data_IF_546905144993
#
_entry.id   IF_546905144993
#
_cell.length_a   1.000
_cell.length_b   1.000
_cell.length_c   1.000
_cell.angle_alpha   90.00
_cell.angle_beta   90.00
_cell.angle_gamma   90.00
#
_symmetry.space_group_name_H-M   'P 1'
#
loop_
_entity.id
_entity.type
_entity.pdbx_description
1 polymer ?
#
# COMPACT_ATOMS: atom_id res chain seq x y z
N UNK A 1 -34.60 10.51 1.47
CA UNK A 1 -33.42 10.47 2.41
C UNK A 1 -31.86 9.96 1.42
N UNK A 2 -30.74 10.61 1.72
CA UNK A 2 -29.89 9.77 1.33
C UNK A 2 -29.44 8.41 1.93
N UNK A 3 -29.57 7.55 1.25
CA UNK A 3 -29.31 6.06 1.57
C UNK A 3 -28.27 6.02 2.84
N UNK A 4 -28.42 5.12 4.15
CA UNK A 4 -27.31 4.97 4.83
C UNK A 4 -26.79 3.94 4.49
N UNK A 5 -25.00 4.41 4.54
CA UNK A 5 -24.14 3.67 4.25
C UNK A 5 -24.75 2.55 4.83
N UNK A 6 -24.72 0.94 4.37
CA UNK A 6 -24.52 -0.77 5.03
C UNK A 6 -23.28 -0.68 5.35
N UNK A 7 -23.37 -0.71 6.80
CA UNK A 7 -22.04 -0.43 7.21
C UNK A 7 -22.09 -1.92 7.99
N UNK A 8 -20.66 -1.95 8.82
CA UNK A 8 -21.04 -3.24 9.95
C UNK A 8 -22.15 -3.40 10.48
N UNK A 9 -22.61 -4.41 11.15
CA UNK A 9 -23.80 -4.74 12.44
C UNK A 9 -23.17 -3.48 13.67
N UNK A 10 -21.72 -3.80 14.03
CA UNK A 10 -21.48 -3.10 15.23
C UNK A 10 -21.56 -2.07 14.89
N UNK A 11 -20.90 -0.94 13.75
CA UNK A 11 -20.98 0.49 13.12
C UNK A 11 -22.06 0.35 13.07
N UNK A 12 -23.24 0.19 12.60
CA UNK A 12 -24.66 0.70 12.37
C UNK A 12 -25.04 0.42 13.85
N UNK A 13 -24.97 -0.34 14.79
CA UNK A 13 -25.49 -0.82 16.47
C UNK A 13 -24.83 0.92 17.23
N UNK A 14 -23.48 1.30 16.63
CA UNK A 14 -22.88 2.66 17.12
C UNK A 14 -23.75 4.11 16.19
N UNK A 15 -23.90 3.68 14.95
CA UNK A 15 -24.53 4.92 14.80
C UNK A 15 -26.05 5.24 15.17
N UNK A 16 -26.70 3.79 15.37
CA UNK A 16 -28.26 3.81 15.79
C UNK A 16 -28.18 4.26 17.48
N UNK A 17 -27.21 4.58 18.07
CA UNK A 17 -27.00 4.90 19.67
C UNK A 17 -26.54 6.51 19.20
N UNK A 18 -26.58 6.98 18.24
CA UNK A 18 -25.78 8.26 17.70
C UNK A 18 -24.73 8.88 18.10
N UNK A 19 -23.70 8.11 17.76
CA UNK A 19 -22.34 8.37 17.83
C UNK A 19 -21.58 9.78 17.73
N UNK A 20 -22.20 9.32 16.13
CA UNK A 20 -21.75 10.75 15.63
C UNK A 20 -22.18 12.55 15.67
N UNK A 21 -23.60 12.29 16.47
CA UNK A 21 -24.31 13.24 17.01
C UNK A 21 -23.11 13.36 18.14
N UNK A 22 -22.19 12.79 19.03
CA UNK A 22 -21.70 13.17 19.92
C UNK A 22 -20.70 13.60 19.57
N UNK A 23 -19.87 13.58 18.57
CA UNK A 23 -18.50 14.24 17.65
C UNK A 23 -18.84 15.69 17.28
N UNK A 24 -17.51 16.29 17.30
CA UNK A 24 -17.33 17.76 16.75
C UNK A 24 -17.87 17.77 15.22
N UNK A 25 -18.18 18.54 14.29
CA UNK A 25 -18.95 18.47 13.01
C UNK A 25 -18.06 18.42 11.79
N UNK A 26 -16.98 18.93 12.39
CA UNK A 26 -15.53 18.90 10.77
C UNK A 26 -15.35 17.40 11.23
N UNK A 27 -15.00 16.70 12.51
CA UNK A 27 -15.14 15.60 12.99
C UNK A 27 -15.92 13.83 12.24
N UNK A 28 -17.23 14.30 12.62
CA UNK A 28 -18.25 13.45 12.15
C UNK A 28 -18.42 13.92 10.52
N UNK A 29 -18.36 14.69 10.17
CA UNK A 29 -18.38 15.12 8.47
C UNK A 29 -17.46 14.31 7.37
N UNK A 30 -16.19 14.21 8.23
CA UNK A 30 -15.18 13.41 7.57
C UNK A 30 -15.31 11.81 7.80
N UNK A 31 -15.39 11.54 9.10
CA UNK A 31 -15.75 10.00 8.78
C UNK A 31 -16.94 9.42 8.57
N UNK A 32 -17.75 10.17 8.26
CA UNK A 32 -19.05 9.89 7.69
C UNK A 32 -18.61 9.81 6.28
N UNK A 33 -18.17 10.71 5.52
CA UNK A 33 -17.84 9.98 4.51
C UNK A 33 -16.86 9.31 4.03
N UNK A 34 -15.75 9.25 4.96
CA UNK A 34 -14.51 7.80 5.03
C UNK A 34 -16.26 6.29 4.80
N UNK A 35 -17.18 6.72 5.34
CA UNK A 35 -17.37 5.39 5.65
C UNK A 35 -18.67 4.96 4.71
N UNK A 36 -18.65 6.23 4.17
CA UNK A 36 -20.27 6.03 3.08
C UNK A 36 -19.98 4.90 2.00
N UNK A 37 -18.55 4.38 1.53
CA UNK A 37 -18.03 4.00 0.54
C UNK A 37 -17.54 2.52 1.41
N UNK A 38 -18.48 2.43 2.12
CA UNK A 38 -18.09 1.25 3.29
C UNK A 38 -17.61 -0.30 2.60
N UNK A 39 -18.73 -0.70 1.34
CA UNK A 39 -18.35 -1.55 0.42
C UNK A 39 -16.73 -1.74 -0.43
N UNK A 40 -16.09 -0.50 -0.24
CA UNK A 40 -14.78 -0.17 -1.08
C UNK A 40 -13.67 -0.12 -0.06
N UNK A 41 -13.92 -0.21 1.49
CA UNK A 41 -13.12 -0.17 2.29
C UNK A 41 -12.55 -2.23 2.71
N UNK A 42 -11.36 -1.67 2.51
CA UNK A 42 -10.59 -2.84 3.00
C UNK A 42 -10.46 -3.75 4.34
N UNK A 43 -10.67 -4.79 4.39
CA UNK A 43 -10.75 -5.10 6.30
C UNK A 43 -10.20 -4.64 7.35
N UNK A 44 -9.08 -4.34 6.49
CA UNK A 44 -8.24 -3.70 7.92
C UNK A 44 -8.88 -1.80 8.16
N UNK A 45 -9.02 -1.45 7.18
CA UNK A 45 -10.27 -0.05 7.44
C UNK A 45 -11.21 0.16 7.70
N UNK A 46 -12.12 -1.01 7.35
CA UNK A 46 -13.34 -1.09 8.30
C UNK A 46 -13.22 -1.62 9.76
N UNK A 47 -12.13 -2.66 10.20
CA UNK A 47 -11.94 -3.28 11.40
C UNK A 47 -11.12 -1.57 11.99
N UNK A 48 -10.50 -1.00 11.46
CA UNK A 48 -10.13 0.29 12.54
C UNK A 48 -11.19 1.16 12.52
N UNK A 49 -12.30 1.42 11.71
CA UNK A 49 -13.23 2.16 12.34
C UNK A 49 -14.04 1.57 13.12
N UNK A 50 -14.15 0.22 13.48
CA UNK A 50 -15.15 -0.33 14.06
C UNK A 50 -14.21 -0.31 15.54
N UNK A 51 -12.71 0.01 15.62
CA UNK A 51 -12.17 0.04 16.88
C UNK A 51 -12.15 1.49 17.62
N UNK A 52 -12.11 2.37 16.52
CA UNK A 52 -11.98 4.14 16.70
C UNK A 52 -13.31 3.81 17.59
N UNK A 53 -14.23 4.08 16.75
CA UNK A 53 -15.55 3.68 17.42
C UNK A 53 -16.30 3.57 18.98
N UNK A 54 -15.99 2.06 18.83
CA UNK A 54 -15.78 1.66 19.53
C UNK A 54 -14.92 1.87 21.06
N UNK A 55 -14.01 2.25 20.81
CA UNK A 55 -13.22 3.03 21.51
C UNK A 55 -13.91 4.49 22.38
N UNK A 56 -14.19 5.21 21.42
CA UNK A 56 -15.07 6.22 21.36
C UNK A 56 -16.39 5.95 22.82
N UNK A 57 -16.88 5.02 22.35
CA UNK A 57 -18.41 4.56 22.79
C UNK A 57 -18.07 3.98 24.23
N UNK A 58 -17.18 2.84 24.36
CA UNK A 58 -16.70 2.47 25.83
C UNK A 58 -16.13 3.19 26.59
N UNK A 59 -15.18 4.76 26.44
CA UNK A 59 -14.91 5.74 26.67
C UNK A 59 -15.78 6.79 27.94
N UNK A 60 -15.04 6.35 28.88
CA UNK A 60 -15.83 7.56 29.96
C UNK A 60 -16.57 9.19 29.23
N UNK A 61 -17.71 9.66 29.23
CA UNK A 61 -17.94 10.25 28.76
C UNK A 61 -17.44 11.64 28.83
N UNK A 62 -17.25 11.98 30.28
CA UNK A 62 -16.38 13.06 30.68
C UNK A 62 -15.29 13.46 29.74
N UNK A 63 -14.06 11.80 29.84
CA UNK A 63 -13.33 12.06 28.95
C UNK A 63 -13.20 12.16 27.29
N UNK A 64 -14.24 12.04 27.04
CA UNK A 64 -14.70 12.38 25.21
C UNK A 64 -14.87 13.66 25.09
N UNK A 65 -15.60 14.32 25.90
CA UNK A 65 -16.35 15.90 25.96
C UNK A 65 -14.68 16.53 26.13
N UNK A 66 -14.09 15.96 27.15
CA UNK A 66 -13.22 17.07 26.84
C UNK A 66 -11.56 16.86 26.05
N UNK A 67 -11.87 15.63 25.62
CA UNK A 67 -10.54 15.27 24.31
C UNK A 67 -11.46 16.20 23.15
N UNK A 68 -12.43 16.54 22.79
CA UNK A 68 -13.21 17.07 21.16
C UNK A 68 -13.47 18.54 22.04
N UNK A 69 -13.31 18.91 23.18
CA UNK A 69 -13.79 20.02 23.76
C UNK A 69 -12.94 21.33 23.05
N UNK A 70 -11.69 21.30 22.45
CA UNK A 70 -10.73 22.08 21.76
C UNK A 70 -10.94 22.60 20.31
N UNK A 71 -11.28 21.13 19.84
CA UNK A 71 -11.93 20.88 18.16
C UNK A 71 -13.14 22.12 18.13
N UNK A 72 -13.90 21.86 19.30
CA UNK A 72 -15.21 22.45 19.42
C UNK A 72 -15.22 23.77 19.74
N UNK A 73 -14.42 24.10 20.09
CA UNK A 73 -13.90 25.71 20.55
C UNK A 73 -13.33 26.37 18.96
N UNK A 74 -11.83 25.69 18.51
CA UNK A 74 -11.58 26.25 16.97
C UNK A 74 -12.86 26.18 15.94
N UNK A 75 -14.14 25.23 15.84
CA UNK A 75 -14.86 24.93 15.04
C UNK A 75 -16.11 26.05 14.93
N UNK A 76 -16.09 26.69 16.64
CA UNK A 76 -16.77 28.12 16.83
C UNK A 76 -16.08 29.54 16.07
N UNK A 77 -15.14 29.39 16.61
CA UNK A 77 -14.39 30.84 15.83
C UNK A 77 -14.20 30.62 14.64
N UNK A 78 -14.05 29.24 14.22
CA UNK A 78 -14.32 29.32 12.38
C UNK A 78 -15.80 29.45 11.98
N UNK A 79 -16.43 30.11 12.62
CA UNK A 79 -18.06 29.96 12.23
C UNK A 79 -18.70 28.59 11.57
N UNK A 80 -18.16 27.47 12.18
CA UNK A 80 -18.69 25.83 11.60
C UNK A 80 -20.20 26.28 12.64
N UNK A 81 -21.13 25.75 11.44
CA UNK A 81 -22.55 25.52 11.66
C UNK A 81 -23.23 24.91 10.60
N UNK A 82 -24.36 24.07 10.62
CA UNK A 82 -25.36 23.24 10.00
C UNK A 82 -25.70 24.38 8.39
N UNK A 83 -25.62 25.40 8.24
CA UNK A 83 -25.85 25.89 7.39
C UNK A 83 -24.29 26.05 6.27
N UNK A 84 -23.36 26.79 7.08
CA UNK A 84 -21.98 26.38 6.14
C UNK A 84 -21.30 24.88 6.36
N UNK A 85 -21.60 23.84 6.68
CA UNK A 85 -20.81 22.95 7.48
C UNK A 85 -22.17 21.63 7.72
N UNK A 86 -23.05 21.16 6.52
CA UNK A 86 -23.72 20.54 7.09
C UNK A 86 -23.27 19.22 6.82
N UNK A 87 -24.19 18.63 7.83
CA UNK A 87 -23.75 16.93 8.75
C UNK A 87 -24.44 16.14 7.73
N UNK A 88 -22.76 15.10 7.94
CA UNK A 88 -22.52 13.94 6.63
C UNK A 88 -23.11 14.39 5.21
N UNK A 89 -22.66 14.99 5.01
CA UNK A 89 -22.31 15.54 3.82
C UNK A 89 -20.64 16.22 3.49
N UNK A 90 -20.28 15.52 2.95
CA UNK A 90 -18.89 16.51 2.34
C UNK A 90 -18.80 17.15 1.11
N UNK A 91 -18.28 18.36 1.13
CA UNK A 91 -18.42 18.99 -0.10
C UNK A 91 -17.19 19.81 -0.36
N UNK A 92 -16.44 20.05 -1.65
CA UNK A 92 -15.74 20.54 -2.20
C UNK A 92 -15.66 22.25 -1.29
N UNK A 93 -16.82 23.03 -1.30
CA UNK A 93 -17.10 24.01 -0.74
C UNK A 93 -16.72 23.78 0.80
N UNK A 94 -16.68 22.86 1.74
CA UNK A 94 -16.03 22.72 2.89
C UNK A 94 -14.77 23.10 2.60
N UNK A 95 -14.04 21.96 1.77
CA UNK A 95 -12.92 22.37 1.59
C UNK A 95 -12.06 23.80 1.38
N UNK A 96 -12.79 24.54 0.39
CA UNK A 96 -12.88 25.77 -0.01
C UNK A 96 -12.75 26.58 1.59
N UNK A 97 -13.70 26.35 2.26
CA UNK A 97 -14.46 27.19 3.61
C UNK A 97 -12.93 27.16 4.82
N UNK A 98 -12.49 25.86 4.58
CA UNK A 98 -11.48 25.78 5.40
C UNK A 98 -10.37 26.19 4.85
N UNK A 99 -10.05 26.36 4.09
CA UNK A 99 -8.59 26.72 3.04
C UNK A 99 -8.65 28.38 3.61
N UNK A 100 -9.78 28.73 3.71
CA UNK A 100 -10.23 30.54 3.46
C UNK A 100 -10.48 30.89 5.38
N UNK A 101 -10.22 29.74 6.08
CA UNK A 101 -10.26 30.73 7.74
C UNK A 101 -8.71 30.95 8.16
N UNK A 102 -8.75 31.74 8.67
CA UNK A 102 -7.69 32.50 9.50
C UNK A 102 -7.10 31.32 11.04
N UNK A 103 -8.63 30.75 11.23
CA UNK A 103 -7.87 29.85 11.59
C UNK A 103 -7.73 28.14 11.68
N UNK A 104 -7.42 28.19 10.24
CA UNK A 104 -7.56 26.90 9.92
C UNK A 104 -5.64 25.71 10.41
N UNK A 105 -4.85 26.71 10.31
CA UNK A 105 -3.60 25.88 11.52
C UNK A 105 -4.22 25.77 12.53
N UNK A 106 -4.80 26.61 13.37
CA UNK A 106 -5.01 26.05 14.83
C UNK A 106 -6.22 24.92 14.72
N UNK A 107 -7.16 24.55 13.96
CA UNK A 107 -8.14 23.31 13.68
C UNK A 107 -7.13 22.24 13.29
N UNK A 108 -5.89 22.49 12.22
CA UNK A 108 -5.11 21.16 12.01
C UNK A 108 -4.46 20.81 13.29
N UNK A 109 -3.75 21.76 13.92
CA UNK A 109 -2.84 21.48 15.41
C UNK A 109 -4.09 20.75 16.45
N UNK A 110 -5.01 21.14 16.66
CA UNK A 110 -5.93 20.56 17.19
C UNK A 110 -6.29 19.21 16.79
N UNK A 111 -6.48 19.03 15.81
CA UNK A 111 -7.18 17.67 15.31
C UNK A 111 -5.61 16.42 15.36
N UNK A 112 -4.59 16.80 15.15
CA UNK A 112 -3.56 16.20 14.99
C UNK A 112 -3.51 16.30 16.47
N UNK A 113 -3.47 17.00 17.87
CA UNK A 113 -3.42 16.33 19.21
C UNK A 113 -4.75 15.66 19.51
N UNK A 114 -5.69 15.65 18.91
CA UNK A 114 -6.49 14.76 19.56
C UNK A 114 -6.27 12.67 18.80
N UNK A 115 -5.72 13.10 18.06
CA UNK A 115 -5.38 11.52 17.24
C UNK A 115 -3.77 11.36 17.73
N UNK A 116 -3.15 11.94 18.53
CA UNK A 116 -1.61 11.93 19.12
C UNK A 116 -2.21 11.21 20.34
N UNK A 117 -3.80 11.26 21.15
CA UNK A 117 -4.25 10.87 21.92
C UNK A 117 -4.66 9.59 21.81
N UNK A 118 -5.38 9.08 20.78
CA UNK A 118 -6.35 7.71 20.17
C UNK A 118 -5.59 6.84 19.50
N UNK A 119 -4.17 7.25 18.87
CA UNK A 119 -3.83 6.37 17.92
C UNK A 119 -2.93 5.25 18.85
N UNK A 120 -2.16 6.33 19.97
CA UNK A 120 -1.64 5.14 20.69
C UNK A 120 -2.38 4.20 21.14
N UNK A 121 -3.21 4.31 21.76
CA UNK A 121 -4.56 3.29 22.30
C UNK A 121 -4.85 1.86 21.37
N UNK A 122 -5.19 2.79 20.30
CA UNK A 122 -5.73 1.65 18.75
C UNK A 122 -4.37 1.05 18.41
N UNK A 123 -3.30 1.35 18.50
CA UNK A 123 -2.13 0.66 18.25
C UNK A 123 -1.90 0.01 19.20
N UNK A 124 -1.81 0.23 20.66
CA UNK A 124 -1.32 -1.22 21.25
C UNK A 124 -2.52 -2.29 21.22
N UNK A 125 -3.84 -2.09 21.11
CA UNK A 125 -4.89 -3.09 20.92
C UNK A 125 -4.82 -3.94 19.69
N UNK A 126 -4.26 -3.51 18.46
CA UNK A 126 -3.30 -4.25 17.47
C UNK A 126 -1.97 -4.67 17.76
N UNK A 127 -1.43 -4.03 18.73
CA UNK A 127 0.19 -5.17 18.86
C UNK A 127 -0.35 -6.09 19.74
N UNK A 128 -1.32 -6.07 20.85
CA UNK A 128 -1.54 -7.10 21.42
C UNK A 128 -2.07 -8.65 20.45
N UNK A 129 -2.71 -8.06 19.51
CA UNK A 129 -3.00 -8.83 18.49
C UNK A 129 -2.14 -9.53 17.70
N UNK A 130 -1.09 -9.07 17.86
CA UNK A 130 -0.05 -9.48 16.60
C UNK A 130 0.42 -10.90 16.55
N UNK A 131 0.73 -10.82 15.05
CA UNK A 131 1.30 -11.98 14.55
C UNK A 131 2.33 -11.97 13.75
N UNK A 132 2.90 -13.09 13.00
CA UNK A 132 4.11 -12.93 12.80
C UNK A 132 3.83 -12.28 11.00
N UNK A 133 4.48 -11.29 10.66
CA UNK A 133 4.64 -11.07 9.28
C UNK A 133 5.45 -11.00 8.53
N UNK A 134 5.80 -11.02 7.15
CA UNK A 134 6.91 -11.32 6.62
C UNK A 134 6.64 -10.25 4.94
N UNK A 135 7.67 -9.55 4.90
CA UNK A 135 7.97 -8.75 3.71
C UNK A 135 8.91 -8.73 3.24
N UNK A 136 9.02 -9.17 1.85
CA UNK A 136 10.24 -9.83 0.28
C UNK A 136 10.50 -8.60 -0.07
N UNK A 137 11.25 -7.84 -0.33
CA UNK A 137 11.10 -6.68 -1.24
C UNK A 137 12.43 -7.46 -2.21
N UNK A 138 12.36 -7.86 -3.69
CA UNK A 138 13.64 -7.82 -4.53
C UNK A 138 13.95 -7.14 -5.28
N UNK A 139 15.07 -6.42 -5.79
CA UNK A 139 16.01 -6.06 -6.27
C UNK A 139 16.18 -6.85 -7.40
N UNK A 140 16.18 -6.02 -9.04
CA UNK A 140 16.37 -7.03 -10.41
C UNK A 140 17.76 -7.66 -10.50
N UNK A 141 18.05 -8.39 -11.23
CA UNK A 141 19.56 -8.54 -11.00
C UNK A 141 20.53 -7.81 -12.48
N UNK A 142 19.78 -7.19 -13.26
CA UNK A 142 20.41 -6.45 -14.10
C UNK A 142 20.82 -5.14 -13.61
N UNK A 143 20.60 -5.06 -11.99
CA UNK A 143 21.12 -3.66 -11.12
C UNK A 143 22.73 -3.35 -11.65
N UNK A 144 23.66 -2.37 -11.89
CA UNK A 144 25.00 -2.34 -12.01
C UNK A 144 25.99 -2.29 -10.74
N UNK A 145 25.51 -2.87 -9.54
CA UNK A 145 25.97 -2.52 -8.39
C UNK A 145 26.14 -4.54 -7.67
N UNK A 146 26.97 -4.05 -6.42
CA UNK A 146 26.88 -5.33 -6.12
C UNK A 146 26.08 -5.32 -4.40
N UNK A 147 25.98 -5.87 -3.02
CA UNK A 147 25.64 -5.74 -2.26
C UNK A 147 26.30 -4.63 -1.14
N UNK A 148 27.88 -4.45 -1.45
CA UNK A 148 28.91 -2.96 -0.99
C UNK A 148 28.25 -2.12 -1.35
N UNK A 149 27.35 -1.29 -2.25
CA UNK A 149 26.71 -0.44 -2.86
C UNK A 149 25.32 -0.13 -2.87
N UNK A 150 24.70 -1.72 -2.01
CA UNK A 150 23.04 -1.74 -2.05
C UNK A 150 22.25 -1.71 -0.29
N UNK A 151 21.14 -1.15 -0.23
CA UNK A 151 20.43 -0.67 0.61
C UNK A 151 21.68 0.04 1.85
N UNK A 152 22.33 1.03 1.29
CA UNK A 152 22.84 1.66 1.85
C UNK A 152 22.54 2.58 2.58
N UNK A 153 20.74 2.94 2.69
CA UNK A 153 19.91 3.94 3.65
C UNK A 153 19.64 3.08 4.70
N UNK A 154 19.54 1.73 4.25
CA UNK A 154 18.83 0.85 5.34
C UNK A 154 20.29 -0.11 6.33
N UNK A 155 21.05 -0.21 5.85
CA UNK A 155 22.31 -0.69 6.32
C UNK A 155 22.35 -0.71 7.95
N UNK A 156 22.06 0.40 8.29
CA UNK A 156 22.21 0.74 10.02
C UNK A 156 20.89 0.30 10.70
N UNK A 157 19.72 -0.08 10.04
CA UNK A 157 18.59 -0.71 10.49
C UNK A 157 18.35 -2.32 10.55
N UNK A 158 19.24 -3.41 10.02
CA UNK A 158 19.40 -4.66 9.71
C UNK A 158 20.59 -4.99 9.62
N UNK A 159 20.33 -6.40 9.57
CA UNK A 159 21.94 -7.36 9.08
C UNK A 159 21.67 -7.66 7.97
N UNK A 160 23.25 -7.86 7.48
CA UNK A 160 23.86 -8.34 6.07
C UNK A 160 24.02 -9.91 6.28
N UNK A 161 23.26 -10.35 5.91
CA UNK A 161 23.45 -12.08 5.97
C UNK A 161 24.12 -12.55 4.64
N UNK A 162 25.00 -13.66 4.82
CA UNK A 162 25.76 -14.15 3.68
C UNK A 162 25.10 -14.98 3.33
N UNK A 163 25.24 -15.39 1.60
CA UNK A 163 24.44 -16.51 0.85
C UNK A 163 25.68 -17.39 0.47
N UNK A 164 25.40 -18.72 0.43
CA UNK A 164 26.32 -19.68 0.21
C UNK A 164 25.58 -20.35 -1.73
N UNK A 165 25.64 -19.51 -2.62
CA UNK A 165 25.93 -19.06 -3.56
C UNK A 165 26.73 -21.08 -4.35
N UNK A 166 26.25 -21.73 -5.07
CA UNK A 166 27.18 -22.96 -5.28
C UNK A 166 27.63 -21.71 -6.68
N UNK A 167 29.19 -22.24 -7.00
CA UNK A 167 29.47 -22.52 -8.22
C UNK A 167 28.66 -22.35 -9.36
N UNK A 168 28.28 -21.73 -10.48
CA UNK A 168 27.46 -22.21 -11.41
C UNK A 168 25.96 -22.29 -11.21
N UNK A 169 25.25 -21.77 -10.07
CA UNK A 169 23.82 -21.95 -9.65
C UNK A 169 23.24 -21.13 -10.37
N UNK A 170 21.95 -21.52 -11.49
CA UNK A 170 21.34 -20.22 -12.71
C UNK A 170 20.62 -19.39 -11.68
N UNK A 171 20.82 -18.33 -12.29
CA UNK A 171 20.05 -17.00 -11.48
C UNK A 171 18.78 -16.85 -11.71
N UNK A 172 18.09 -17.64 -12.59
CA UNK A 172 16.82 -17.98 -12.73
C UNK A 172 16.10 -18.63 -11.52
N UNK A 173 17.49 -19.50 -11.01
CA UNK A 173 16.86 -20.78 -10.08
C UNK A 173 16.40 -19.71 -8.66
N UNK A 174 17.10 -18.84 -8.55
CA UNK A 174 17.10 -17.52 -7.53
C UNK A 174 15.92 -17.62 -6.76
N UNK A 175 15.28 -16.88 -7.35
CA UNK A 175 13.73 -16.85 -7.19
C UNK A 175 12.89 -17.89 -6.36
N UNK A 176 12.79 -19.07 -7.30
CA UNK A 176 12.47 -20.48 -7.13
C UNK A 176 13.02 -21.42 -6.12
N UNK A 177 14.00 -20.91 -5.56
CA UNK A 177 14.75 -21.39 -4.45
C UNK A 177 14.14 -20.75 -3.00
N UNK A 178 13.96 -18.98 -3.25
CA UNK A 178 14.04 -18.66 -1.68
C UNK A 178 12.69 -18.63 -1.82
N UNK A 179 11.29 -18.57 -2.90
CA UNK A 179 10.14 -18.71 -2.22
C UNK A 179 9.79 -20.21 -2.33
N UNK A 180 9.91 -21.23 -2.59
CA UNK A 180 9.33 -22.19 -2.59
C UNK A 180 10.40 -23.82 -1.76
N UNK A 181 11.84 -22.98 -1.82
CA UNK A 181 12.46 -23.84 -1.10
C UNK A 181 13.19 -25.09 -2.32
N UNK A 182 13.02 -24.88 -3.70
CA UNK A 182 12.93 -25.87 -4.70
C UNK A 182 13.73 -25.32 -6.12
N UNK A 183 14.01 -25.66 -6.86
CA UNK A 183 14.07 -25.16 -8.13
C UNK A 183 13.06 -25.12 -8.90
N UNK A 184 13.23 -24.18 -10.07
CA UNK A 184 12.15 -24.31 -11.14
C UNK A 184 11.82 -25.21 -11.66
N UNK A 185 10.11 -25.51 -11.45
CA UNK A 185 9.48 -26.07 -12.04
C UNK A 185 9.20 -27.47 -11.12
N UNK A 186 9.71 -27.45 -9.96
CA UNK A 186 9.55 -28.62 -9.18
C UNK A 186 7.97 -28.69 -8.82
N UNK A 187 7.05 -27.75 -9.02
CA UNK A 187 5.89 -27.94 -8.72
C UNK A 187 5.33 -27.68 -7.31
N UNK A 188 6.66 -27.36 -6.42
CA UNK A 188 6.32 -27.18 -5.45
C UNK A 188 5.76 -25.72 -4.97
N UNK A 189 5.34 -25.51 -3.82
CA UNK A 189 4.29 -24.02 -3.48
C UNK A 189 4.74 -23.12 -2.95
N UNK A 190 4.72 -21.73 -3.37
CA UNK A 190 5.35 -20.45 -2.93
C UNK A 190 5.29 -20.28 -1.67
N UNK A 191 6.07 -19.56 -0.49
CA UNK A 191 5.36 -19.23 0.78
C UNK A 191 4.19 -18.19 0.55
N UNK A 192 3.81 -17.61 -0.80
CA UNK A 192 2.86 -17.00 -0.72
C UNK A 192 1.55 -17.67 -1.19
N UNK A 193 1.52 -19.04 -1.47
CA UNK A 193 0.58 -19.79 -1.53
C UNK A 193 0.41 -20.90 -0.49
N UNK A 194 1.65 -20.86 0.09
CA UNK A 194 1.16 -21.70 1.84
C UNK A 194 0.33 -20.92 2.32
N UNK A 195 0.90 -19.49 2.49
CA UNK A 195 -0.14 -18.59 3.59
C UNK A 195 -1.40 -18.37 3.30
N UNK A 196 -1.71 -18.01 1.74
CA UNK A 196 -3.02 -18.16 1.40
C UNK A 196 -3.74 -18.79 1.88
N UNK A 197 -3.32 -20.30 1.49
CA UNK A 197 -4.29 -21.55 1.51
C UNK A 197 -4.57 -21.99 3.07
N UNK A 198 -3.80 -21.49 4.38
CA UNK A 198 -3.69 -22.60 5.78
C UNK A 198 -4.08 -21.17 6.62
N UNK A 199 -3.45 -20.01 6.32
CA UNK A 199 -3.41 -18.77 7.43
C UNK A 199 -3.88 -17.64 6.95
N UNK A 200 -4.40 -17.38 5.59
CA UNK A 200 -4.61 -15.91 5.82
C UNK A 200 -6.17 -16.14 6.05
N UNK A 201 -6.71 -15.10 6.67
CA UNK A 201 -7.51 -14.73 7.06
C UNK A 201 -8.86 -13.56 6.22
N UNK A 202 -8.26 -13.11 5.52
CA UNK A 202 -8.81 -11.97 4.41
C UNK A 202 -7.99 -12.76 3.19
N UNK A 203 -8.94 -12.26 2.35
CA UNK A 203 -8.78 -12.26 0.76
C UNK A 203 -7.33 -11.26 0.30
N UNK A 204 -7.16 -10.53 1.29
CA UNK A 204 -6.29 -9.61 0.85
C UNK A 204 -4.91 -9.25 1.80
N UNK A 205 -4.93 -10.64 2.92
CA UNK A 205 -3.52 -10.35 3.67
C UNK A 205 -2.22 -10.99 2.94
N UNK A 206 -2.80 -11.60 1.49
CA UNK A 206 -1.39 -12.38 0.97
C UNK A 206 -0.90 -11.15 -0.27
N UNK A 207 -0.27 -10.60 -0.64
CA UNK A 207 0.10 -9.52 -1.50
C UNK A 207 1.34 -10.03 -2.45
N UNK A 208 1.30 -9.97 -3.74
CA UNK A 208 2.81 -9.75 -4.76
C UNK A 208 1.93 -8.75 -6.04
N UNK A 209 3.62 -8.08 -5.66
CA UNK A 209 3.37 -6.52 -6.63
C UNK A 209 4.87 -6.81 -7.07
N UNK A 210 4.34 -6.13 -8.40
CA UNK A 210 5.53 -6.72 -9.07
C UNK A 210 5.77 -6.04 -10.87
N UNK A 211 6.94 -5.43 -11.21
CA UNK A 211 7.38 -4.76 -12.08
C UNK A 211 7.10 -6.02 -13.48
N UNK A 212 7.33 -6.39 -13.64
CA UNK A 212 6.94 -7.58 -15.01
C UNK A 212 6.20 -9.07 -14.02
N UNK A 213 6.83 -10.17 -14.91
CA UNK A 213 5.64 -11.48 -14.34
C UNK A 213 6.85 -12.65 -13.69
N UNK A 214 7.95 -12.24 -13.67
CA UNK A 214 8.61 -13.07 -12.69
C UNK A 214 8.25 -13.56 -11.56
N UNK A 215 7.74 -13.27 -10.90
CA UNK A 215 6.89 -13.80 -9.43
C UNK A 215 5.36 -14.45 -9.86
N UNK A 216 4.61 -13.43 -10.95
CA UNK A 216 3.64 -14.26 -11.05
C UNK A 216 3.40 -15.40 -11.63
N UNK A 217 4.58 -15.79 -13.19
CA UNK A 217 4.81 -17.27 -13.52
C UNK A 217 5.20 -18.22 -12.61
N UNK A 218 5.95 -18.05 -11.16
CA UNK A 218 6.18 -18.93 -10.38
C UNK A 218 4.54 -19.41 -9.48
N UNK A 219 3.53 -18.61 -9.09
CA UNK A 219 2.72 -18.53 -8.58
C UNK A 219 1.52 -19.15 -9.12
N UNK A 220 0.40 -20.46 -8.50
CA UNK A 220 -0.60 -20.38 -9.09
C UNK A 220 -1.71 -19.92 -8.45
N UNK A 221 -2.79 -19.50 -9.21
CA UNK A 221 -3.58 -18.53 -9.24
C UNK A 221 -4.46 -19.35 -8.25
N UNK A 222 -4.47 -18.52 -6.47
CA UNK A 222 -5.21 -19.05 -5.85
C UNK A 222 -6.63 -18.29 -5.05
N UNK A 223 -7.18 -18.23 -4.27
CA UNK A 223 -8.09 -17.51 -3.45
C UNK A 223 -7.39 -16.92 -2.29
N UNK A 224 -7.42 -15.62 -2.02
CA UNK A 224 -6.84 -15.34 -0.84
C UNK A 224 -5.68 -14.51 -1.13
N UNK A 225 -4.99 -15.08 -2.46
CA UNK A 225 -3.88 -14.24 -3.11
C UNK A 225 -4.01 -13.08 -4.03
N UNK A 226 -3.37 -11.99 -3.96
CA UNK A 226 -3.36 -10.39 -4.76
C UNK A 226 -2.58 -10.41 -5.00
N UNK A 227 -2.09 -10.72 -6.76
CA UNK A 227 -1.28 -10.61 -7.94
C UNK A 227 -0.93 -9.28 -9.17
N UNK A 228 -0.78 -8.30 -8.58
CA UNK A 228 -0.50 -7.50 -9.24
C UNK A 228 0.88 -7.21 -9.92
N UNK A 229 0.84 -7.56 -11.22
CA UNK A 229 1.96 -7.10 -12.23
C UNK A 229 2.03 -5.62 -13.01
N UNK A 230 2.56 -5.01 -13.09
CA UNK A 230 2.57 -3.85 -14.27
C UNK A 230 2.25 -4.25 -15.45
N UNK A 231 3.24 -5.73 -15.59
CA UNK A 231 3.30 -6.17 -17.68
C UNK A 231 1.78 -6.86 -17.33
N UNK A 232 1.55 -7.60 -16.37
CA UNK A 232 0.05 -8.38 -17.12
C UNK A 232 -0.67 -6.89 -16.89
N UNK A 233 -0.92 -6.17 -16.75
CA UNK A 233 -2.03 -4.77 -16.29
C UNK A 233 -1.79 -4.23 -17.82
N UNK A 234 -0.85 -4.58 -18.47
CA UNK A 234 -0.57 -3.42 -20.10
C UNK A 234 -1.79 -3.48 -20.77
N UNK A 235 -3.02 -4.14 -20.83
CA UNK A 235 -3.86 -3.96 -21.43
C UNK A 235 -4.64 -3.04 -20.85
N UNK A 236 -4.97 -3.03 -19.43
CA UNK A 236 -6.03 -2.22 -18.84
C UNK A 236 -4.84 -1.21 -19.12
N UNK A 237 -3.89 -0.39 -18.78
CA UNK A 237 -3.38 0.58 -18.95
C UNK A 237 -3.16 1.44 -20.17
N UNK A 238 -3.28 0.36 -21.13
CA UNK A 238 -3.60 0.98 -22.23
C UNK A 238 -4.44 1.40 -22.41
N UNK A 239 -6.18 0.68 -22.03
CA UNK A 239 -7.21 1.28 -22.19
C UNK A 239 -7.53 2.44 -21.30
N UNK A 240 -6.42 2.67 -20.15
CA UNK A 240 -7.07 3.62 -19.33
C UNK A 240 -6.46 5.10 -20.06
N UNK A 241 -4.98 4.93 -20.24
CA UNK A 241 -4.82 6.18 -21.06
C UNK A 241 -5.32 6.29 -22.49
N UNK A 242 -6.15 5.72 -23.15
CA UNK A 242 -6.74 6.04 -24.03
C UNK A 242 -8.03 6.93 -23.28
N UNK A 243 -8.46 6.45 -22.76
CA UNK A 243 -9.71 7.55 -21.62
C UNK A 243 -9.36 8.66 -21.05
N UNK A 244 -7.99 8.75 -20.69
CA UNK A 244 -7.23 9.81 -19.88
C UNK A 244 -7.57 10.95 -21.24
N UNK A 245 -6.57 10.26 -22.34
CA UNK A 245 -6.81 11.39 -22.96
C UNK A 245 -7.81 11.87 -24.05
N UNK A 246 -8.79 11.10 -24.19
CA UNK A 246 -9.88 11.51 -24.27
C UNK A 246 -11.00 12.45 -23.26
N UNK A 247 -10.60 12.47 -22.06
CA UNK A 247 -10.99 13.58 -21.23
C UNK A 247 -10.38 14.38 -21.47
N UNK A 248 -9.00 14.60 -21.87
CA UNK A 248 -7.64 15.58 -22.14
C UNK A 248 -7.91 16.68 -23.71
N UNK A 249 -8.42 15.69 -24.39
CA UNK A 249 -9.14 16.26 -25.84
C UNK A 249 -9.86 17.04 -26.15
N UNK A 250 -11.65 15.90 -24.84
CA UNK A 250 -12.93 16.64 -25.74
C UNK A 250 -13.29 17.92 -24.36
N UNK A 251 -12.90 17.61 -23.19
CA UNK A 251 -13.39 18.19 -22.35
C UNK A 251 -12.74 19.60 -21.76
N UNK A 252 -12.94 20.67 -21.72
CA UNK A 252 -12.00 21.90 -21.39
C UNK A 252 -11.38 21.59 -19.88
N UNK A 253 -10.54 20.75 -19.70
CA UNK A 253 -9.53 20.87 -18.21
C UNK A 253 -8.83 21.98 -17.76
N UNK A 254 -9.37 22.46 -17.13
CA UNK A 254 -8.60 23.84 -16.86
C UNK A 254 -7.48 23.94 -16.00
N UNK A 255 -7.24 22.11 -15.55
CA UNK A 255 -6.18 22.10 -14.62
C UNK A 255 -5.87 20.70 -13.76
N UNK A 256 -5.16 20.42 -12.86
CA UNK A 256 -4.94 19.17 -12.72
C UNK A 256 -5.79 18.92 -11.53
N UNK A 257 -6.39 19.56 -10.90
CA UNK A 257 -7.82 19.47 -9.95
C UNK A 257 -8.76 18.66 -10.64
N UNK A 258 -9.19 19.86 -11.76
CA UNK A 258 -10.44 19.14 -12.32
C UNK A 258 -10.12 17.75 -13.17
N UNK A 259 -9.01 17.77 -13.63
CA UNK A 259 -8.51 16.35 -14.04
C UNK A 259 -8.93 15.34 -13.31
N UNK A 260 -8.36 15.21 -11.84
CA UNK A 260 -8.05 14.60 -10.77
C UNK A 260 -9.59 13.99 -10.43
N UNK A 261 -10.65 15.64 -10.22
CA UNK A 261 -11.86 14.97 -10.24
C UNK A 261 -12.76 13.88 -11.03
N UNK A 262 -12.54 14.48 -12.11
CA UNK A 262 -12.54 13.69 -13.32
C UNK A 262 -12.10 12.24 -13.42
N UNK A 263 -11.21 12.15 -13.33
CA UNK A 263 -10.35 10.76 -13.18
C UNK A 263 -10.97 9.42 -11.80
N UNK A 264 -11.28 10.40 -10.92
CA UNK A 264 -11.87 9.69 -10.28
C UNK A 264 -13.40 9.22 -10.24
N UNK A 265 -13.83 10.08 -11.27
CA UNK A 265 -15.09 9.50 -11.58
C UNK A 265 -15.41 8.59 -12.41
N UNK A 266 -14.22 8.17 -13.13
CA UNK A 266 -14.29 7.47 -14.44
C UNK A 266 -13.95 5.84 -13.94
N UNK A 267 -15.45 5.30 -14.24
CA UNK A 267 -15.62 3.70 -13.33
C UNK A 267 -15.51 2.74 -14.89
N UNK A 268 -14.53 2.04 -14.97
CA UNK A 268 -13.96 1.50 -16.15
C UNK A 268 -13.61 0.02 -15.42
N UNK A 269 -14.47 -1.10 -15.72
CA UNK A 269 -14.62 -2.82 -15.33
C UNK A 269 -13.60 -3.18 -16.15
N UNK A 270 -12.74 -3.42 -15.60
CA UNK A 270 -11.81 -4.49 -16.24
C UNK A 270 -12.14 -5.84 -15.57
N UNK A 271 -11.64 -6.64 -17.01
CA UNK A 271 -12.27 -8.22 -16.63
C UNK A 271 -10.82 -8.87 -16.48
N UNK A 272 -9.56 -8.27 -17.01
CA UNK A 272 -8.30 -8.74 -16.47
C UNK A 272 -7.82 -8.65 -14.56
N UNK A 273 -8.56 -7.91 -13.80
CA UNK A 273 -8.77 -7.99 -12.16
C UNK A 273 -8.94 -8.82 -11.70
N UNK A 274 -10.30 -9.40 -12.17
CA UNK A 274 -11.19 -10.34 -12.07
C UNK A 274 -12.47 -9.73 -11.40
N UNK A 275 -13.43 -10.23 -10.77
CA UNK A 275 -14.72 -9.85 -10.82
C UNK A 275 -15.07 -9.26 -8.94
N UNK A 276 -13.47 -8.97 -8.37
CA UNK A 276 -13.57 -8.19 -7.00
C UNK A 276 -13.92 -6.93 -7.29
N UNK A 277 -14.77 -6.18 -7.02
CA UNK A 277 -15.49 -4.15 -7.27
C UNK A 277 -14.26 -3.71 -6.49
N UNK A 278 -13.27 -3.94 -5.01
CA UNK A 278 -12.52 -3.39 -3.91
C UNK A 278 -11.17 -3.82 -4.80
N UNK A 279 -10.87 -4.81 -5.23
CA UNK A 279 -9.36 -5.03 -5.97
C UNK A 279 -9.38 -4.01 -7.83
N UNK A 280 -10.71 -4.27 -8.12
CA UNK A 280 -10.73 -3.31 -9.50
C UNK A 280 -10.41 -1.78 -9.25
N UNK A 281 -11.36 -1.55 -8.39
CA UNK A 281 -11.50 -0.13 -7.84
C UNK A 281 -9.81 0.20 -7.46
N UNK A 282 -9.09 -0.45 -6.37
CA UNK A 282 -7.65 -0.58 -6.08
C UNK A 282 -6.86 0.00 -6.80
N UNK A 283 -6.79 -0.77 -7.76
CA UNK A 283 -6.20 -0.82 -9.15
C UNK A 283 -6.33 0.38 -9.99
N UNK A 284 -6.92 0.84 -10.38
CA UNK A 284 -7.73 1.97 -10.73
C UNK A 284 -7.14 3.17 -10.18
N UNK A 285 -7.33 3.44 -8.83
CA UNK A 285 -7.30 4.43 -8.27
C UNK A 285 -5.43 4.03 -7.88
N UNK A 286 -4.63 3.27 -7.79
CA UNK A 286 -3.52 3.51 -8.27
C UNK A 286 -3.40 3.53 -9.41
N UNK A 287 -3.25 3.08 -10.45
CA UNK A 287 -3.25 3.61 -12.11
C UNK A 287 -3.46 5.35 -12.11
N UNK A 288 -4.00 5.76 -11.67
CA UNK A 288 -4.90 6.92 -11.65
C UNK A 288 -4.38 7.84 -11.02
N UNK A 289 -4.31 8.04 -9.87
CA UNK A 289 -3.87 8.73 -8.52
C UNK A 289 -2.18 8.70 -8.21
N UNK A 290 -1.52 7.77 -8.84
CA UNK A 290 0.19 7.42 -8.68
C UNK A 290 0.86 8.73 -9.49
N UNK A 291 1.71 9.45 -9.00
CA UNK A 291 2.57 10.22 -10.22
C UNK A 291 3.20 9.27 -10.76
N UNK A 292 2.54 9.48 -12.09
CA UNK A 292 3.53 8.36 -13.00
C UNK A 292 3.51 6.97 -13.17
N UNK A 293 2.79 6.34 -12.00
CA UNK A 293 2.06 5.12 -12.35
C UNK A 293 1.52 4.39 -13.08
N UNK A 294 1.10 4.98 -14.82
CA UNK A 294 0.43 4.57 -15.63
C UNK A 294 2.03 3.85 -16.48
N UNK A 295 2.81 4.82 -16.21
CA UNK A 295 4.14 5.34 -17.37
C UNK A 295 5.14 4.41 -16.73
N UNK A 296 5.35 4.52 -15.59
CA UNK A 296 6.73 3.70 -14.79
C UNK A 296 6.60 2.82 -13.87
N UNK A 297 7.19 1.20 -14.19
CA UNK A 297 6.84 0.30 -13.84
C UNK A 297 7.29 0.50 -12.16
N UNK A 298 8.46 0.83 -12.16
CA UNK A 298 9.04 0.77 -10.29
C UNK A 298 8.09 1.34 -9.84
N UNK A 299 7.20 3.06 -10.07
CA UNK A 299 6.40 4.03 -9.81
C UNK A 299 5.12 3.30 -9.39
N UNK A 300 4.57 1.91 -10.23
CA UNK A 300 3.65 1.69 -9.55
C UNK A 300 4.00 0.40 -8.68
N UNK A 301 4.91 -0.30 -9.20
CA UNK A 301 5.39 -1.31 -7.66
C UNK A 301 5.31 -0.49 -6.06
N UNK A 302 6.28 1.01 -5.96
CA UNK A 302 6.22 1.53 -5.04
C UNK A 302 4.18 1.82 -4.36
N UNK A 303 4.25 2.94 -5.84
CA UNK A 303 2.77 2.99 -5.36
C UNK A 303 1.96 2.02 -4.60
N UNK A 304 1.46 1.48 -5.35
CA UNK A 304 0.93 -0.19 -5.37
C UNK A 304 1.04 -0.78 -3.99
N UNK A 305 2.26 -1.10 -3.29
CA UNK A 305 2.81 -1.62 -1.74
C UNK A 305 2.16 -0.48 -1.14
N UNK A 306 2.59 0.61 -1.38
CA UNK A 306 2.00 1.87 -0.26
C UNK A 306 0.55 1.91 -0.44
N UNK A 307 -0.41 2.01 -1.22
CA UNK A 307 -1.26 2.00 -1.27
C UNK A 307 -2.09 0.42 -0.45
N UNK A 308 -1.69 -0.86 -0.59
CA UNK A 308 -1.96 -2.49 -0.22
C UNK A 308 -1.16 -1.99 1.42
N UNK A 309 -0.35 -1.55 1.57
CA UNK A 309 0.11 -1.52 3.55
C UNK A 309 -0.92 -0.34 3.90
N UNK A 310 -1.30 0.96 3.34
CA UNK A 310 -2.30 1.72 3.99
C UNK A 310 -3.48 1.48 3.98
N UNK A 311 -4.05 0.71 3.59
CA UNK A 311 -5.49 0.03 3.40
C UNK A 311 -5.84 -1.27 3.19
N UNK A 312 -5.21 -2.20 2.95
CA UNK A 312 -5.15 -3.99 3.24
C UNK A 312 -4.50 -4.28 4.33
N UNK A 313 -3.58 -3.98 4.62
CA UNK A 313 -2.60 -4.07 5.71
C UNK A 313 -2.05 -5.66 5.44
N UNK A 314 -1.69 -5.95 4.30
CA UNK A 314 -0.56 -7.73 4.31
C UNK A 314 0.14 -8.04 5.03
N UNK A 315 -0.73 -9.30 5.52
CA UNK A 315 0.52 -9.93 6.80
C UNK A 315 1.79 -10.66 5.60
N UNK A 316 1.71 -11.18 4.89
CA UNK A 316 2.83 -11.48 3.50
C UNK A 316 2.68 -10.66 2.63
N UNK A 317 3.76 -9.64 2.33
CA UNK A 317 4.14 -9.76 0.77
C UNK A 317 5.36 -9.56 -0.28
N UNK A 318 5.21 -9.83 -1.14
CA UNK A 318 6.59 -9.93 -2.17
C UNK A 318 6.62 -8.84 -3.03
N UNK A 319 7.08 -8.32 -2.93
CA UNK A 319 7.51 -6.89 -4.14
C UNK A 319 8.54 -7.07 -4.65
N UNK A 320 8.54 -6.95 -6.03
CA UNK A 320 9.54 -7.35 -7.22
C UNK A 320 9.29 -5.69 -8.23
N UNK A 321 10.92 -5.46 -7.86
CA UNK A 321 11.36 -3.98 -8.65
C UNK A 321 11.61 -5.02 -9.97
N UNK A 322 11.83 -3.71 -11.22
CA UNK A 322 12.11 -4.09 -12.24
C UNK A 322 13.18 -3.22 -12.48
N UNK A 323 13.99 -3.24 -13.95
CA UNK A 323 14.55 -1.98 -14.43
C UNK A 323 13.63 -1.19 -15.22
N UNK A 324 13.49 0.30 -15.18
CA UNK A 324 12.47 0.78 -15.72
C UNK A 324 13.16 1.16 -16.79
N UNK A 325 12.72 1.77 -17.81
CA UNK A 325 13.23 1.99 -19.39
C UNK A 325 13.31 3.63 -19.36
N UNK A 326 14.46 4.36 -19.98
CA UNK A 326 14.59 5.77 -20.22
C UNK A 326 13.57 6.69 -20.59
N UNK A 327 13.35 7.64 -19.72
CA UNK A 327 11.85 8.50 -20.24
C UNK A 327 12.56 8.91 -21.67
N UNK A 328 11.26 8.71 -22.67
CA UNK A 328 11.62 9.39 -24.10
C UNK A 328 11.61 10.78 -23.69
N UNK A 329 12.32 11.79 -24.78
CA UNK A 329 12.46 13.08 -24.44
C UNK A 329 11.23 13.56 -25.02
N UNK A 330 10.17 14.72 -24.42
CA UNK A 330 8.74 14.67 -24.29
C UNK A 330 8.05 16.04 -25.12
N UNK A 331 7.66 16.49 -25.75
CA UNK A 331 6.64 17.96 -25.71
C UNK A 331 5.75 17.44 -25.08
N UNK A 332 5.08 18.23 -23.83
CA UNK A 332 4.62 18.14 -22.59
C UNK A 332 2.83 17.64 -23.42
N UNK A 333 2.81 17.51 -24.58
CA UNK A 333 1.42 16.85 -25.17
C UNK A 333 1.04 15.67 -25.60
N UNK A 334 1.94 15.16 -25.36
CA UNK A 334 2.38 13.97 -25.86
C UNK A 334 2.50 12.27 -24.52
N UNK A 335 2.02 12.96 -23.24
CA UNK A 335 2.50 11.90 -21.86
C UNK A 335 1.73 10.78 -22.15
N UNK A 336 0.30 10.97 -22.67
CA UNK A 336 -0.63 9.92 -22.03
C UNK A 336 -0.72 9.11 -24.08
N UNK A 337 0.02 10.36 -25.00
CA UNK A 337 -0.05 9.05 -26.20
C UNK A 337 0.77 7.83 -26.00
N UNK A 338 0.46 6.73 -26.71
CA UNK A 338 1.19 4.98 -26.91
C UNK A 338 2.61 5.73 -27.77
N UNK A 339 3.81 5.91 -26.66
CA UNK A 339 5.08 5.79 -26.85
C UNK A 339 5.49 4.81 -27.49
N UNK A 340 5.15 3.40 -27.48
CA UNK A 340 5.48 2.49 -28.36
C UNK A 340 5.23 2.99 -29.95
N UNK A 341 3.89 3.62 -30.56
CA UNK A 341 3.57 3.62 -31.49
C UNK A 341 4.05 5.80 -32.28
N UNK A 342 3.96 6.47 -31.53
CA UNK A 342 4.00 7.90 -31.31
C UNK A 342 6.05 8.37 -31.49
N UNK A 343 6.66 7.41 -31.02
CA UNK A 343 8.51 7.44 -30.61
C UNK A 343 8.99 6.56 -31.41
N UNK A 344 9.84 6.62 -32.73
CA UNK A 344 10.71 5.81 -33.59
C UNK A 344 12.30 5.79 -32.02
N UNK A 345 12.11 6.34 -31.78
CA UNK A 345 13.40 6.08 -30.27
C UNK A 345 13.29 4.22 -29.73
N UNK A 346 13.62 3.31 -29.70
CA UNK A 346 13.63 1.73 -29.10
C UNK A 346 13.47 2.32 -27.70
N UNK A 347 12.89 1.55 -26.96
CA UNK A 347 13.00 1.52 -25.47
C UNK A 347 14.35 1.69 -25.02
N UNK A 348 15.34 2.19 -24.19
CA UNK A 348 16.34 1.86 -23.40
C UNK A 348 16.36 1.62 -22.15
N UNK A 349 16.96 0.56 -21.51
CA UNK A 349 16.75 -0.17 -20.51
C UNK A 349 17.61 1.57 -19.47
N UNK A 350 17.14 1.57 -18.41
CA UNK A 350 18.28 2.80 -17.33
C UNK A 350 18.33 1.82 -15.99
N UNK A 351 19.34 1.18 -16.17
CA UNK A 351 19.97 0.28 -15.22
C UNK A 351 20.46 1.04 -13.50
N UNK A 352 21.22 2.23 -14.19
CA UNK A 352 21.57 3.23 -13.24
C UNK A 352 20.32 4.20 -12.63
N UNK A 353 19.32 4.71 -13.35
CA UNK A 353 18.24 5.35 -12.83
C UNK A 353 17.44 4.17 -11.94
N UNK A 354 17.27 3.17 -12.29
CA UNK A 354 16.41 2.26 -11.58
C UNK A 354 17.22 1.68 -10.01
N UNK A 355 18.37 2.03 -10.24
CA UNK A 355 19.70 1.59 -8.51
C UNK A 355 18.78 2.99 -8.13
N UNK A 356 19.24 4.14 -8.46
CA UNK A 356 19.03 5.24 -8.00
C UNK A 356 17.40 5.28 -7.05
N UNK A 357 16.56 5.12 -7.96
CA UNK A 357 15.27 4.65 -7.19
C UNK A 357 14.97 3.65 -6.51
N UNK A 358 15.51 2.90 -6.43
CA UNK A 358 15.57 1.51 -5.35
C UNK A 358 15.93 1.80 -4.30
N UNK A 359 17.09 2.57 -4.38
CA UNK A 359 17.74 2.74 -2.78
C UNK A 359 16.77 3.81 -2.45
N UNK A 360 15.75 4.67 -2.50
CA UNK A 360 14.96 5.43 -1.95
C UNK A 360 13.74 4.63 -1.85
N UNK A 361 13.73 3.88 -2.77
CA UNK A 361 12.03 2.80 -2.79
C UNK A 361 12.11 1.80 -1.41
N UNK A 362 13.29 1.28 -1.54
CA UNK A 362 13.28 0.24 -0.69
C UNK A 362 13.65 0.78 0.87
N UNK A 363 13.84 1.71 0.95
CA UNK A 363 13.94 2.72 2.55
C UNK A 363 12.18 3.28 2.63
N UNK A 364 12.06 3.98 1.99
CA UNK A 364 10.45 4.28 1.65
C UNK A 364 9.37 3.52 2.20
N UNK A 365 9.24 2.64 1.05
CA UNK A 365 8.65 0.92 1.39
C UNK A 365 8.62 0.37 3.06
N UNK A 366 10.25 0.41 3.69
CA UNK A 366 9.98 0.10 4.98
C UNK A 366 9.55 0.96 6.06
N UNK A 367 9.35 2.12 5.57
CA UNK A 367 9.30 3.13 6.47
C UNK A 367 7.46 3.43 6.44
N UNK A 368 6.71 3.01 5.27
CA UNK A 368 6.10 2.71 5.52
C UNK A 368 4.78 1.66 5.78
N UNK A 369 5.67 0.40 6.41
CA UNK A 369 5.01 -0.69 6.85
C UNK A 369 5.21 -0.25 8.22
N UNK A 370 6.47 0.39 9.06
CA UNK A 370 7.12 0.85 10.00
C UNK A 370 5.81 1.71 10.93
N UNK A 371 5.21 2.74 9.50
CA UNK A 371 4.02 3.17 10.20
C UNK A 371 3.01 2.80 10.98
N UNK A 372 2.58 1.41 10.90
CA UNK A 372 1.63 0.46 11.30
C UNK A 372 2.09 -0.18 12.46
N UNK A 373 1.36 -0.20 14.01
CA UNK A 373 1.47 -1.04 14.92
C UNK A 373 1.42 -2.44 14.81
N UNK A 374 0.96 -3.14 13.85
CA UNK A 374 0.76 -4.22 13.49
C UNK A 374 1.90 -5.40 12.92
N UNK A 375 3.24 -4.01 12.23
CA UNK A 375 4.12 -4.76 11.67
C UNK A 375 5.40 -4.35 12.51
N UNK A 376 5.46 -3.39 13.52
CA UNK A 376 6.27 -3.07 14.22
C UNK A 376 6.51 -4.16 15.18
N UNK A 377 7.93 -4.44 15.53
CA UNK A 377 8.26 -5.93 16.01
C UNK A 377 7.57 -7.53 15.57
N UNK A 378 7.13 -7.51 14.84
CA UNK A 378 6.19 -8.73 14.75
C UNK A 378 6.58 -9.50 12.59
N UNK A 379 7.20 -8.16 12.25
CA UNK A 379 7.54 -8.21 11.08
C UNK A 379 9.13 -8.79 10.27
N UNK A 380 9.76 -9.74 9.95
CA UNK A 380 10.40 -9.91 9.06
C UNK A 380 10.73 -9.79 7.58
N UNK A 381 11.56 -8.21 7.15
CA UNK A 381 11.93 -7.87 6.31
C UNK A 381 13.20 -8.33 5.84
N UNK A 382 12.83 -9.15 3.96
CA UNK A 382 14.32 -9.19 3.50
C UNK A 382 14.45 -8.40 2.35
N UNK A 383 15.54 -7.92 2.33
CA UNK A 383 15.94 -6.72 1.34
C UNK A 383 16.76 -8.01 0.20
N UNK A 384 16.60 -8.46 -1.19
CA UNK A 384 17.54 -9.58 -1.88
C UNK A 384 17.63 -8.85 -3.42
N UNK A 385 18.52 -9.09 -3.50
CA UNK A 385 19.24 -8.75 -4.87
C UNK A 385 19.15 -9.81 -5.61
N UNK A 386 18.69 -10.50 -6.48
CA UNK A 386 18.43 -11.60 -7.36
C UNK A 386 20.17 -11.82 -7.90
N UNK A 387 20.58 -12.55 -7.56
CA UNK A 387 22.06 -13.23 -7.88
C UNK A 387 23.21 -12.85 -7.24
N UNK A 388 22.91 -11.83 -6.32
CA UNK A 388 23.62 -11.33 -4.63
C UNK A 388 24.12 -12.05 -3.89
N UNK A 389 24.93 -12.42 -3.36
CA UNK A 389 25.46 -13.29 -2.33
C UNK A 389 25.34 -12.77 -0.78
N UNK A 390 24.52 -11.38 -0.94
CA UNK A 390 24.15 -10.89 0.20
C UNK A 390 22.98 -10.76 0.08
N UNK A 391 22.08 -10.83 1.18
CA UNK A 391 20.22 -10.17 1.40
C UNK A 391 20.55 -9.00 3.28
N UNK A 392 19.77 -7.79 2.79
CA UNK A 392 19.51 -7.48 4.43
C UNK A 392 18.38 -7.96 4.52
N UNK A 393 18.46 -8.35 6.29
CA UNK A 393 17.31 -8.52 6.76
C UNK A 393 17.51 -7.59 8.20
N UNK A 394 15.96 -7.00 7.95
CA UNK A 394 15.66 -6.27 9.14
C UNK A 394 14.82 -7.17 10.21
N UNK A 395 14.75 -7.10 11.48
CA UNK A 395 13.31 -7.75 12.06
C UNK A 395 13.78 -8.28 13.70
N UNK A 396 12.66 -8.69 14.11
CA UNK A 396 12.93 -9.06 15.49
C UNK A 396 14.22 -9.60 16.47
N UNK A 397 14.72 -9.29 17.31
CA UNK A 397 15.64 -9.81 17.78
C UNK A 397 16.21 -11.05 17.76
N UNK A 398 14.84 -12.34 18.02
CA UNK A 398 14.57 -13.30 18.39
C UNK A 398 14.44 -14.14 16.78
N UNK A 399 14.07 -13.36 16.18
CA UNK A 399 14.43 -13.84 14.21
C UNK A 399 16.02 -14.84 13.76
N UNK A 400 16.07 -16.24 14.04
CA UNK A 400 16.98 -16.96 13.34
C UNK A 400 18.32 -15.84 12.53
N UNK A 401 17.53 -15.61 11.44
CA UNK A 401 18.41 -14.47 10.38
C UNK A 401 18.90 -13.65 10.86
N UNK A 402 18.41 -12.82 12.14
CA UNK A 402 18.74 -11.32 12.09
C UNK A 402 19.88 -12.06 13.59
N UNK A 403 19.68 -12.92 14.53
CA UNK A 403 20.85 -13.10 15.19
C UNK A 403 21.84 -14.47 14.57
N UNK A 404 22.34 -14.82 13.69
CA UNK A 404 23.37 -15.61 13.08
C UNK A 404 24.24 -14.94 12.13
N UNK A 405 25.75 -14.89 12.44
CA UNK A 405 26.41 -14.59 11.38
C UNK A 405 26.72 -15.47 10.46
N UNK A 406 26.33 -16.92 9.88
CA UNK A 406 26.76 -17.96 9.43
C UNK A 406 26.20 -17.75 7.99
N UNK A 407 26.86 -18.08 6.67
CA UNK A 407 26.38 -18.34 5.48
C UNK A 407 25.18 -19.01 5.34
N UNK A 408 24.67 -19.03 4.48
CA UNK A 408 23.36 -19.41 4.19
C UNK A 408 22.49 -20.07 3.03
N UNK A 409 21.82 -21.14 2.83
CA UNK A 409 21.80 -21.36 1.50
C UNK A 409 20.33 -20.57 0.84
N UNK A 410 19.85 -20.56 0.10
CA UNK A 410 18.65 -19.69 -0.68
C UNK A 410 17.08 -20.87 0.69
N UNK A 411 17.21 -21.89 0.06
CA UNK A 411 16.44 -23.36 0.53
C UNK A 411 16.68 -22.80 2.33
N UNK A 412 17.57 -22.56 3.12
CA UNK A 412 17.45 -22.13 4.37
C UNK A 412 16.87 -21.20 4.60
N UNK A 413 17.00 -20.02 3.90
CA UNK A 413 16.14 -18.91 3.92
C UNK A 413 15.05 -19.08 4.16
N UNK A 414 14.71 -19.51 2.97
CA UNK A 414 12.40 -20.57 2.79
C UNK A 414 12.49 -21.12 4.00
N UNK A 415 13.35 -21.98 4.37
CA UNK A 415 12.89 -22.44 6.09
C UNK A 415 12.66 -21.81 7.18
N UNK A 416 13.72 -21.08 7.03
CA UNK A 416 13.39 -20.00 8.54
C UNK A 416 12.31 -18.93 8.20
N UNK A 417 12.13 -18.78 7.20
CA UNK A 417 10.53 -17.50 6.87
C UNK A 417 9.56 -18.45 6.87
N UNK A 418 9.69 -19.94 6.47
CA UNK A 418 8.67 -20.92 6.66
C UNK A 418 7.93 -21.11 8.22
N UNK A 419 9.37 -21.06 8.86
CA UNK A 419 8.91 -21.48 9.98
C UNK A 419 8.50 -20.12 10.97
N UNK A 420 9.33 -19.09 10.33
CA UNK A 420 8.32 -17.57 11.20
C UNK A 420 6.81 -17.58 11.10
N UNK A 421 6.47 -17.68 10.03
CA UNK A 421 5.26 -17.39 9.15
C UNK A 421 4.56 -18.61 9.84
N UNK A 422 4.98 -19.45 10.52
CA UNK A 422 4.09 -20.75 11.15
C UNK A 422 3.59 -21.63 9.67
N UNK A 423 4.09 -21.92 9.06
CA UNK A 423 3.63 -22.70 7.78
C UNK A 423 3.97 -24.43 8.01
N UNK A 424 4.65 -24.70 8.78
CA UNK A 424 4.41 -26.19 9.12
C UNK A 424 3.79 -26.90 9.34
#
# INVERSE_FOLDING_TARGET
MPGQPEVSPLLQALIDRGIFDRLPVSFSTFFFEQVKEWELLFPAEKNYFERLFGLIDRSDPKAVQELFAPLRGVERKMGVNEKVWPKRQFTLDQVDFLNRSAHYPEWRNVIANIFSQIDPLLDAETAKAGHSRLVIIVSPAELPVGPDRMWTRLKDKGKMVSLDLAEGDDVRDYLPQLLTGGRRNDGSKTLVELYAESKAKSLYDTWLIEANDALSTLVRRSSGLVQLSYDNLEVYRTRLMAEVRKILETEDVRGPRQLGAKLKQLRMVSKDIGSDPLLAEFVRSVLLSGNGTLLINNTFVEWATVQAVRRARPCLAVIHFGIRNKIKPFSSLLIYTDQKSSNPIPDQMDSLGSYVDLEVFNYYLWQEFEKHAEYRLNTVYLFVGVGMDEILVIGPPDHSLAASGGRFKLTEIYDQTKKWMNLV
#
